data_IF_821073794722
#
_entry.id   IF_821073794722
#
_cell.length_a   1.000
_cell.length_b   1.000
_cell.length_c   1.000
_cell.angle_alpha   90.00
_cell.angle_beta   90.00
_cell.angle_gamma   90.00
#
_symmetry.space_group_name_H-M   'P 1'
#
loop_
_entity.id
_entity.type
_entity.pdbx_description
1 polymer ?
#
# COMPACT_ATOMS: atom_id res chain seq x y z
N UNK A 1 -10.49 -1.96 -2.00
CA UNK A 1 -9.92 -2.64 -1.46
C UNK A 1 -8.68 -2.96 -2.09
N UNK A 2 -7.65 -3.60 -1.68
CA UNK A 2 -6.09 -3.50 -2.46
C UNK A 2 -5.32 -4.83 -1.50
N UNK A 3 -5.05 -5.80 -2.12
CA UNK A 3 -4.08 -6.52 -1.27
C UNK A 3 -2.72 -6.15 -1.45
N UNK A 4 -1.68 -6.76 -0.49
CA UNK A 4 -0.57 -6.73 -0.52
C UNK A 4 0.44 -7.57 0.06
N UNK A 5 1.80 -7.87 -0.16
CA UNK A 5 2.42 -8.85 0.32
C UNK A 5 3.29 -8.06 1.87
N UNK A 6 3.65 -6.77 1.79
CA UNK A 6 4.41 -6.25 3.02
C UNK A 6 3.49 -4.50 2.73
N UNK A 7 3.34 -4.14 4.01
CA UNK A 7 2.78 -2.93 4.58
C UNK A 7 3.94 -2.40 5.27
N UNK A 8 3.86 -0.90 5.50
CA UNK A 8 5.24 0.02 5.88
C UNK A 8 4.09 1.24 5.90
N UNK A 9 4.77 2.03 7.44
CA UNK A 9 3.71 3.03 8.02
C UNK A 9 5.06 4.47 7.30
N UNK A 10 4.00 5.32 6.51
CA UNK A 10 4.78 6.33 6.20
C UNK A 10 4.99 7.64 6.90
N UNK A 11 5.04 7.52 8.32
CA UNK A 11 4.89 8.33 9.17
C UNK A 11 3.89 9.52 9.09
N UNK A 12 3.11 9.39 8.28
CA UNK A 12 1.87 10.74 8.18
C UNK A 12 0.66 9.80 8.19
N UNK A 13 0.50 8.78 9.28
CA UNK A 13 -1.29 8.13 9.04
C UNK A 13 -1.57 7.33 7.74
N UNK A 14 -0.31 7.50 7.00
CA UNK A 14 -0.96 6.40 5.65
C UNK A 14 0.48 5.53 5.64
N UNK A 15 -0.15 4.22 4.81
CA UNK A 15 0.85 2.74 4.43
C UNK A 15 1.07 3.06 3.23
N UNK A 16 2.56 2.68 3.02
CA UNK A 16 3.07 2.32 1.45
C UNK A 16 2.81 0.82 1.80
N UNK A 17 2.67 0.02 0.47
CA UNK A 17 2.19 -1.08 0.26
C UNK A 17 3.26 -2.09 -0.87
N UNK A 18 3.49 -2.84 -0.68
CA UNK A 18 4.37 -3.76 -1.62
C UNK A 18 3.46 -5.09 -2.65
N UNK A 19 3.65 -4.48 -3.56
CA UNK A 19 2.63 -5.66 -4.54
C UNK A 19 3.34 -6.55 -5.25
N UNK A 20 2.66 -7.85 -5.65
CA UNK A 20 3.35 -8.85 -6.20
C UNK A 20 4.29 -8.63 -7.19
N UNK A 21 4.74 -7.38 -7.87
CA UNK A 21 5.77 -7.09 -8.94
C UNK A 21 4.64 -6.42 -10.41
N UNK A 22 4.01 -6.82 -10.86
CA UNK A 22 3.23 -6.59 -11.86
C UNK A 22 2.76 -5.03 -12.10
N UNK A 23 3.03 -4.25 -11.23
CA UNK A 23 2.74 -3.18 -11.43
C UNK A 23 1.18 -2.34 -11.68
N UNK A 24 0.06 -3.45 -11.76
CA UNK A 24 -1.30 -3.30 -12.24
C UNK A 24 -2.19 -2.42 -11.02
N UNK A 25 -2.17 -1.95 -9.73
CA UNK A 25 -2.54 -0.92 -9.12
C UNK A 25 -1.92 0.15 -9.12
N UNK A 26 -0.37 0.34 -9.50
CA UNK A 26 0.51 1.71 -9.66
C UNK A 26 -0.32 2.40 -10.78
N UNK A 27 -0.76 1.89 -11.72
CA UNK A 27 -1.27 2.24 -13.37
C UNK A 27 -2.97 2.48 -13.09
N UNK A 28 -3.64 1.68 -11.82
CA UNK A 28 -5.08 1.85 -11.97
C UNK A 28 -5.21 2.91 -10.99
N UNK A 29 -4.81 2.68 -9.67
CA UNK A 29 -4.68 3.99 -8.50
C UNK A 29 -4.37 5.59 -8.98
N UNK A 30 -3.75 6.10 -9.73
CA UNK A 30 -3.72 7.44 -10.28
C UNK A 30 -5.30 7.78 -10.69
N UNK A 31 -5.85 6.66 -11.60
CA UNK A 31 -7.05 6.81 -12.45
C UNK A 31 -7.99 6.75 -11.00
N UNK A 32 -8.00 6.47 -10.49
CA UNK A 32 -9.24 6.36 -9.29
C UNK A 32 -8.73 7.74 -8.05
N UNK A 33 -10.23 8.19 -7.76
CA UNK A 33 -9.92 9.01 -6.87
C UNK A 33 -11.62 8.54 -5.80
N UNK A 34 -10.38 7.62 -5.12
CA UNK A 34 -11.53 7.26 -4.35
C UNK A 34 -10.36 6.68 -3.15
N UNK A 35 -10.79 6.13 -1.77
CA UNK A 35 -10.38 6.44 -0.51
C UNK A 35 -9.69 4.47 -0.65
N UNK A 36 -8.43 4.38 -0.65
CA UNK A 36 -7.46 3.34 -0.71
C UNK A 36 -7.60 2.39 0.53
N UNK A 37 -7.98 1.22 0.75
CA UNK A 37 -8.16 0.47 1.83
C UNK A 37 -7.74 -1.02 1.54
N UNK A 38 -6.70 -1.22 2.43
CA UNK A 38 -5.71 -2.61 2.30
C UNK A 38 -6.29 -3.52 3.57
N UNK A 39 -6.45 -4.65 3.49
CA UNK A 39 -6.39 -5.66 4.61
C UNK A 39 -5.53 -6.48 4.48
N UNK A 40 -4.40 -6.54 5.75
CA UNK A 40 -3.22 -7.31 5.61
C UNK A 40 -3.09 -7.54 7.54
N UNK A 41 -2.61 -9.01 7.48
CA UNK A 41 -2.01 -9.99 8.45
C UNK A 41 -1.23 -8.64 9.09
N UNK A 42 -0.91 -9.01 10.38
CA UNK A 42 0.05 -8.46 11.36
C UNK A 42 1.75 -8.99 11.05
N UNK A 43 1.71 -10.13 10.70
CA UNK A 43 3.35 -10.49 10.06
C UNK A 43 3.56 -10.28 9.27
N UNK A 44 2.80 -9.24 8.34
CA UNK A 44 3.34 -8.41 6.36
C UNK A 44 3.49 -6.78 7.42
N UNK A 45 3.50 -6.32 8.47
CA UNK A 45 3.66 -5.11 8.92
C UNK A 45 5.19 -5.02 8.82
N UNK A 46 5.77 -4.09 8.41
CA UNK A 46 6.91 -4.16 8.68
C UNK A 46 7.57 -2.79 8.94
N UNK A 47 8.69 -2.36 9.28
CA UNK A 47 9.13 -0.87 9.90
C UNK A 47 9.39 0.17 8.58
N UNK A 48 9.91 -0.44 7.68
CA UNK A 48 9.91 -0.39 6.12
C UNK A 48 9.66 -1.30 4.97
N UNK A 49 9.62 -0.68 4.25
CA UNK A 49 10.11 -1.46 3.01
C UNK A 49 10.42 -0.36 1.47
N UNK A 50 11.42 -1.49 0.56
CA UNK A 50 11.62 -0.29 -0.76
C UNK A 50 10.40 0.53 -1.57
N UNK A 51 10.29 1.58 -1.32
CA UNK A 51 9.61 1.89 -2.07
C UNK A 51 9.57 3.35 -2.95
N UNK A 52 9.54 3.17 -4.54
CA UNK A 52 9.40 3.91 -5.44
C UNK A 52 8.44 5.35 -5.06
N UNK A 53 9.08 6.48 -5.82
CA UNK A 53 8.64 7.74 -6.01
C UNK A 53 6.98 7.70 -6.46
N UNK A 54 6.84 6.25 -7.32
CA UNK A 54 5.66 6.47 -8.20
C UNK A 54 4.87 6.03 -7.14
N UNK A 55 5.52 5.08 -5.60
CA UNK A 55 4.30 4.26 -5.27
C UNK A 55 2.78 5.24 -4.32
N UNK A 56 1.77 4.65 -4.65
CA UNK A 56 0.82 5.45 -4.35
C UNK A 56 0.22 4.38 -2.92
N UNK A 57 0.27 5.44 -1.71
CA UNK A 57 -0.02 5.30 -0.28
C UNK A 57 -1.47 4.26 -0.38
N UNK A 58 -1.90 3.82 0.54
CA UNK A 58 -3.04 3.43 1.50
C UNK A 58 -3.41 4.34 2.66
N UNK A 59 -4.73 4.57 2.51
CA UNK A 59 -5.37 5.87 3.30
C UNK A 59 -5.70 4.99 4.56
N UNK A 60 -6.02 3.29 4.43
CA UNK A 60 -6.56 2.52 5.65
C UNK A 60 -5.99 1.25 5.56
N UNK A 61 -5.63 0.83 6.94
CA UNK A 61 -5.00 -0.20 6.31
C UNK A 61 -5.56 -1.40 8.55
N UNK A 62 -6.28 -1.78 7.59
CA UNK A 62 -7.39 -3.39 8.22
C UNK A 62 -6.60 -4.56 8.50
N UNK A 63 -6.53 -5.28 9.34
CA UNK A 63 -5.50 -5.90 10.34
C UNK A 63 -7.11 -7.57 10.99
#
# INVERSE_FOLDING_TARGET
>A
LVPGIAFAPDGQGRFYRMGRGKGFYDRLLPILNCPIAAVSFPFREMDSIPVDAWDRKVDYLFK
#
